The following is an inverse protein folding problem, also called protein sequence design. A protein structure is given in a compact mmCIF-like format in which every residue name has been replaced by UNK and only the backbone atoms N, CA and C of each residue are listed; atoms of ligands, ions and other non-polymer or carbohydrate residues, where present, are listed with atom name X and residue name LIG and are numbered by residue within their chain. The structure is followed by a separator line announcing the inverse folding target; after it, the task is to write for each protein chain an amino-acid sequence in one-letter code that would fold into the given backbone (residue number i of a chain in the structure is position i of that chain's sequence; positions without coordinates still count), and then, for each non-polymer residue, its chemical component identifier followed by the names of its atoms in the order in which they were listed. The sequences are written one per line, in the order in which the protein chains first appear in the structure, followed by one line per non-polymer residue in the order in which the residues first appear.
data_IF_752403659037
#
_entry.id   IF_752403659037
#
_cell.length_a   1.000
_cell.length_b   1.000
_cell.length_c   1.000
_cell.angle_alpha   90.00
_cell.angle_beta   90.00
_cell.angle_gamma   90.00
#
_symmetry.space_group_name_H-M   'P 1'
#
loop_
_entity.id
_entity.type
_entity.pdbx_description
1 polymer ?
#
# COMPACT_ATOMS: atom_id res chain seq x y z
N UNK A 1 35.82 22.38 -9.93
CA UNK A 1 34.67 21.93 -9.62
C UNK A 1 33.33 22.25 -9.77
N UNK A 2 32.51 22.04 -10.88
CA UNK A 2 30.99 22.72 -10.70
C UNK A 2 30.33 21.81 -9.43
N UNK A 3 29.52 22.61 -8.73
CA UNK A 3 28.60 22.26 -7.46
C UNK A 3 27.49 22.58 -8.53
N UNK A 4 26.84 21.59 -9.01
CA UNK A 4 25.78 21.84 -9.44
C UNK A 4 24.15 21.49 -8.65
N UNK A 5 23.82 22.66 -8.03
CA UNK A 5 22.76 23.53 -7.09
C UNK A 5 21.22 22.71 -7.92
N UNK A 6 21.18 21.87 -7.57
CA UNK A 6 19.65 21.09 -8.27
C UNK A 6 18.02 21.86 -7.21
N UNK A 7 17.60 22.96 -7.89
CA UNK A 7 16.76 23.73 -6.96
C UNK A 7 15.84 22.78 -7.51
N UNK A 8 15.50 21.97 -6.52
CA UNK A 8 14.12 21.05 -6.56
C UNK A 8 12.82 22.29 -6.31
N UNK A 9 12.32 22.54 -7.55
CA UNK A 9 10.89 23.28 -7.50
C UNK A 9 10.43 22.94 -6.09
N UNK A 10 10.01 23.80 -5.58
CA UNK A 10 9.10 24.05 -4.03
C UNK A 10 8.00 23.79 -4.46
N UNK A 11 7.42 23.96 -5.49
CA UNK A 11 6.07 23.29 -5.71
C UNK A 11 5.79 21.92 -6.09
N UNK A 12 7.04 21.42 -6.64
CA UNK A 12 6.79 19.57 -6.61
C UNK A 12 6.77 18.71 -5.24
N UNK A 13 7.29 19.26 -4.25
CA UNK A 13 7.54 19.39 -2.56
C UNK A 13 5.93 19.49 -2.22
N UNK A 14 5.39 20.47 -2.38
CA UNK A 14 3.98 20.44 -2.06
C UNK A 14 2.94 19.94 -3.01
N UNK A 15 3.37 19.93 -4.18
CA UNK A 15 2.22 18.71 -4.49
C UNK A 15 2.53 17.04 -4.59
N UNK A 16 3.41 17.02 -4.03
CA UNK A 16 3.72 15.62 -3.03
C UNK A 16 2.96 15.47 -1.89
N UNK A 17 3.42 16.29 -1.32
CA UNK A 17 2.47 16.53 0.26
C UNK A 17 1.11 16.79 0.21
N UNK A 18 0.79 17.70 -0.71
CA UNK A 18 -0.91 17.99 -1.17
C UNK A 18 -1.52 16.44 -1.47
N UNK A 19 -1.15 15.66 -2.54
CA UNK A 19 -1.74 14.14 -3.03
C UNK A 19 -1.12 13.06 -1.64
N UNK A 20 -0.13 13.37 -0.63
CA UNK A 20 -0.24 12.56 0.72
C UNK A 20 -1.38 13.27 1.94
N UNK A 21 -1.71 14.37 1.79
CA UNK A 21 -2.76 14.50 2.30
C UNK A 21 -4.34 14.46 1.97
N UNK A 22 -4.32 15.12 0.58
CA UNK A 22 -5.61 14.71 0.06
C UNK A 22 -5.79 12.93 0.26
N UNK A 23 -4.72 12.19 0.08
CA UNK A 23 -5.23 10.65 0.65
C UNK A 23 -5.93 10.17 2.09
N UNK A 24 -5.00 11.05 2.69
CA UNK A 24 -5.57 11.00 4.25
C UNK A 24 -6.82 11.87 4.75
N UNK A 25 -6.86 13.02 3.84
CA UNK A 25 -8.26 13.11 4.06
C UNK A 25 -9.45 12.43 3.32
N UNK A 26 -8.78 11.49 2.53
CA UNK A 26 -10.25 10.73 1.87
C UNK A 26 -10.34 9.69 3.29
N UNK A 27 -9.42 9.25 3.57
CA UNK A 27 -9.31 8.48 4.67
C UNK A 27 -10.31 8.78 6.05
N UNK A 28 -10.10 10.10 6.57
CA UNK A 28 -10.69 11.08 7.51
C UNK A 28 -12.41 11.53 7.43
N UNK A 29 -12.23 11.28 6.01
CA UNK A 29 -13.54 11.62 5.39
C UNK A 29 -14.81 10.80 5.21
N UNK A 30 -14.10 9.40 5.16
CA UNK A 30 -14.76 8.03 5.33
C UNK A 30 -14.97 7.35 6.66
N UNK A 31 -14.14 8.05 7.58
CA UNK A 31 -14.91 7.40 9.20
C UNK A 31 -15.47 8.89 9.27
N UNK A 32 -15.43 9.99 9.10
CA UNK A 32 -16.25 11.09 9.78
C UNK A 32 -18.09 10.95 9.07
N UNK A 33 -18.03 10.40 7.88
CA UNK A 33 -19.51 10.52 7.24
C UNK A 33 -20.25 8.86 8.23
N UNK A 34 -19.68 8.17 9.22
CA UNK A 34 -19.97 7.19 9.66
C UNK A 34 -20.47 7.14 10.99
N UNK A 35 -20.50 8.61 11.63
CA UNK A 35 -20.85 9.59 12.54
C UNK A 35 -21.99 10.33 13.24
N UNK A 36 -22.29 10.89 12.15
CA UNK A 36 -23.82 11.53 12.01
C UNK A 36 -24.86 10.43 11.94
N UNK A 37 -25.74 10.53 12.81
CA UNK A 37 -27.24 10.01 12.82
C UNK A 37 -27.68 10.73 11.96
N UNK A 38 -28.86 10.48 11.66
CA UNK A 38 -29.95 11.23 10.52
C UNK A 38 -30.38 12.20 11.30
N UNK A 39 -30.88 13.34 10.81
CA UNK A 39 -31.69 14.43 11.39
C UNK A 39 -32.87 14.11 11.16
N UNK A 40 -33.67 13.95 12.46
CA UNK A 40 -35.61 13.56 12.62
C UNK A 40 -35.53 14.99 11.81
N UNK A 41 -36.83 14.68 11.14
CA UNK A 41 -37.42 16.09 11.33
C UNK A 41 -38.18 16.80 11.68
N UNK A 42 -38.07 18.26 11.79
CA UNK A 42 -38.46 19.02 12.60
C UNK A 42 -39.22 20.26 11.85
N UNK A 43 -40.35 20.46 11.99
CA UNK A 43 -40.89 21.55 11.35
C UNK A 43 -40.59 23.34 12.08
N UNK A 44 -40.55 23.81 10.90
CA UNK A 44 -40.54 25.42 10.89
C UNK A 44 -40.27 25.98 12.52
N UNK A 45 -39.73 27.44 12.47
CA UNK A 45 -40.28 28.38 13.28
C UNK A 45 -39.33 28.68 14.43
N UNK A 46 -38.62 29.88 14.91
CA UNK A 46 -39.10 31.38 14.59
C UNK A 46 -37.80 32.30 14.76
N UNK A 47 -37.28 32.89 13.66
CA UNK A 47 -37.05 34.50 13.96
C UNK A 47 -36.35 35.07 15.10
N UNK A 48 -35.59 35.41 14.80
CA UNK A 48 -35.14 37.70 15.46
C UNK A 48 -33.74 37.16 16.23
N UNK A 49 -32.68 37.55 16.68
CA UNK A 49 -32.29 39.21 17.09
C UNK A 49 -30.94 39.46 16.64
N UNK A 50 -30.85 40.60 15.67
CA UNK A 50 -29.73 41.08 15.35
C UNK A 50 -28.73 42.04 16.29
N UNK A 51 -27.52 41.44 16.46
CA UNK A 51 -26.37 43.05 16.69
C UNK A 51 -24.81 42.61 15.66
N UNK A 52 -24.20 43.71 15.30
CA UNK A 52 -22.95 43.63 14.29
C UNK A 52 -21.59 44.24 15.19
N UNK A 53 -20.76 44.99 13.91
CA UNK A 53 -19.27 45.18 14.57
C UNK A 53 -18.41 44.44 14.17
N UNK A 54 -17.23 44.04 13.93
CA UNK A 54 -16.48 45.05 12.93
C UNK A 54 -14.89 44.19 12.73
N UNK A 55 -14.64 43.60 11.49
CA UNK A 55 -13.31 43.70 11.03
C UNK A 55 -13.48 43.13 9.38
N UNK A 56 -13.75 42.94 9.10
CA UNK A 56 -13.73 43.31 7.00
C UNK A 56 -12.71 43.77 6.67
N UNK A 57 -11.34 43.36 7.04
CA UNK A 57 -9.95 43.72 6.56
C UNK A 57 -9.65 43.29 5.16
N UNK A 58 -10.90 44.21 4.20
CA UNK A 58 -10.31 44.14 2.37
C UNK A 58 -9.19 44.41 2.20
N UNK A 59 -8.72 43.18 1.78
CA UNK A 59 -7.31 43.54 0.90
C UNK A 59 -7.54 43.90 -0.40
N UNK A 60 -6.98 45.17 -1.20
CA UNK A 60 -7.19 45.51 -2.28
C UNK A 60 -6.65 44.07 -3.27
N UNK A 61 -7.83 43.78 -4.14
CA UNK A 61 -7.59 42.40 -5.42
C UNK A 61 -7.03 43.54 -6.12
N UNK A 62 -5.26 43.33 -5.93
CA UNK A 62 -4.44 44.34 -7.26
C UNK A 62 -4.38 43.47 -8.43
N UNK A 63 -5.47 44.34 -9.47
CA UNK A 63 -5.62 43.17 -10.64
C UNK A 63 -4.05 43.65 -11.83
N UNK A 64 -2.55 43.00 -10.86
CA UNK A 64 -1.58 43.37 -11.92
C UNK A 64 -2.27 42.57 -13.53
N UNK A 65 -1.99 43.64 -14.21
CA UNK A 65 -2.04 43.15 -15.59
C UNK A 65 -1.25 41.77 -16.16
N UNK A 66 -2.33 41.14 -16.90
CA UNK A 66 -2.16 39.61 -17.16
C UNK A 66 -0.99 39.36 -18.02
N UNK A 67 0.40 38.71 -17.70
CA UNK A 67 1.57 38.98 -18.48
C UNK A 67 0.66 38.65 -19.81
N UNK A 68 1.31 39.48 -20.61
CA UNK A 68 1.27 39.56 -22.07
C UNK A 68 2.31 37.84 -22.31
N UNK A 69 1.48 37.14 -23.53
CA UNK A 69 1.95 35.99 -23.91
C UNK A 69 3.23 36.44 -24.78
N UNK A 70 4.53 35.95 -24.25
CA UNK A 70 5.57 36.26 -25.00
C UNK A 70 5.98 34.74 -26.12
N UNK A 71 5.57 35.22 -26.88
CA UNK A 71 5.50 34.10 -28.02
C UNK A 71 6.79 33.52 -28.21
N UNK A 72 6.41 32.10 -27.37
CA UNK A 72 8.18 31.37 -27.50
C UNK A 72 8.13 31.18 -29.34
N UNK A 73 9.77 31.04 -29.16
CA UNK A 73 10.22 30.80 -30.81
C UNK A 73 9.81 29.53 -31.06
N UNK A 74 9.44 29.25 -32.93
CA UNK A 74 9.12 27.57 -33.00
C UNK A 74 9.78 26.74 -32.57
N UNK A 75 9.37 25.50 -31.90
CA UNK A 75 10.70 24.25 -31.41
C UNK A 75 10.97 23.46 -32.56
N UNK A 76 12.23 23.58 -32.60
CA UNK A 76 12.46 22.53 -33.78
C UNK A 76 11.78 21.19 -33.80
N UNK A 77 11.63 21.14 -35.44
CA UNK A 77 10.80 20.15 -35.98
C UNK A 77 11.34 18.87 -34.94
N UNK A 78 10.60 17.58 -35.03
CA UNK A 78 11.17 16.36 -34.11
C UNK A 78 11.88 15.93 -35.51
N UNK A 79 12.97 15.78 -35.29
CA UNK A 79 13.98 15.22 -36.13
C UNK A 79 13.52 13.44 -36.08
N UNK A 80 12.99 13.17 -37.05
CA UNK A 80 12.46 11.33 -37.17
C UNK A 80 13.20 10.77 -37.41
N UNK A 81 13.44 10.00 -35.94
CA UNK A 81 14.48 8.85 -36.18
C UNK A 81 13.80 7.63 -36.72
N UNK A 82 14.27 6.68 -37.66
CA UNK A 82 13.59 5.78 -37.59
C UNK A 82 13.58 4.61 -36.93
N UNK A 83 12.49 4.06 -36.72
CA UNK A 83 12.54 3.11 -35.13
C UNK A 83 13.60 1.85 -36.19
N UNK A 84 14.30 1.40 -35.05
CA UNK A 84 15.15 0.26 -34.64
C UNK A 84 14.71 -1.21 -35.30
N UNK A 85 15.39 -1.41 -35.94
CA UNK A 85 14.57 -2.88 -36.93
C UNK A 85 14.24 -4.12 -36.14
N UNK A 86 13.42 -4.69 -35.85
CA UNK A 86 13.16 -5.80 -34.92
C UNK A 86 13.94 -6.60 -35.35
N UNK A 87 14.45 -6.75 -33.65
CA UNK A 87 15.29 -8.62 -33.82
C UNK A 87 14.69 -9.78 -34.84
N UNK A 88 15.69 -10.35 -35.06
CA UNK A 88 15.41 -11.31 -36.18
C UNK A 88 15.02 -12.01 -35.26
N UNK A 89 13.47 -13.08 -35.35
CA UNK A 89 13.25 -14.20 -34.12
C UNK A 89 14.20 -15.48 -34.38
N UNK A 90 14.73 -15.98 -33.24
CA UNK A 90 15.21 -17.30 -33.24
C UNK A 90 14.90 -18.55 -33.99
N UNK A 91 15.64 -19.01 -34.52
CA UNK A 91 14.83 -20.59 -35.12
C UNK A 91 14.21 -21.39 -34.13
N UNK A 92 13.06 -21.91 -34.58
CA UNK A 92 12.76 -23.16 -33.53
C UNK A 92 13.63 -24.30 -33.12
N UNK A 93 14.00 -24.60 -31.97
CA UNK A 93 15.19 -25.36 -31.94
C UNK A 93 14.25 -26.67 -32.00
N UNK A 94 14.56 -28.02 -31.99
CA UNK A 94 13.66 -29.12 -32.47
C UNK A 94 13.69 -29.73 -31.23
N UNK A 95 13.44 -29.89 -30.26
CA UNK A 95 13.52 -30.38 -28.91
C UNK A 95 14.02 -32.50 -29.54
N UNK A 96 14.57 -32.51 -28.99
CA UNK A 96 14.18 -34.23 -29.02
C UNK A 96 13.81 -35.25 -27.96
N UNK A 97 12.69 -36.25 -28.36
CA UNK A 97 11.98 -36.79 -27.53
C UNK A 97 12.56 -37.56 -26.23
N UNK A 98 12.44 -37.34 -25.16
CA UNK A 98 13.12 -37.51 -24.27
C UNK A 98 12.85 -39.20 -23.92
N UNK A 99 14.10 -40.06 -23.14
CA UNK A 99 14.03 -41.61 -22.97
C UNK A 99 13.16 -41.74 -22.70
N UNK A 100 12.07 -43.03 -22.67
CA UNK A 100 11.24 -43.41 -22.20
C UNK A 100 11.67 -44.04 -20.18
N UNK A 101 10.66 -43.48 -19.70
CA UNK A 101 11.38 -44.08 -18.01
C UNK A 101 11.47 -45.82 -17.53
N UNK A 102 12.36 -46.08 -17.07
CA UNK A 102 13.04 -47.16 -16.53
C UNK A 102 11.75 -48.18 -15.75
N UNK A 103 11.33 -49.12 -15.15
CA UNK A 103 10.17 -50.23 -14.96
C UNK A 103 10.80 -50.14 -13.37
N UNK A 104 9.55 -50.11 -13.02
CA UNK A 104 9.01 -49.76 -11.38
C UNK A 104 9.50 -51.30 -10.90
N UNK A 105 10.25 -51.16 -9.80
CA UNK A 105 10.73 -51.91 -9.04
C UNK A 105 9.42 -52.85 -8.32
N UNK A 106 9.58 -54.02 -7.59
CA UNK A 106 8.05 -54.94 -7.11
C UNK A 106 8.21 -55.05 -5.80
N UNK A 107 6.67 -54.58 -5.75
CA UNK A 107 6.43 -54.58 -4.07
C UNK A 107 7.34 -55.16 -3.24
N UNK A 108 7.58 -54.89 -2.12
CA UNK A 108 8.94 -55.43 -0.94
C UNK A 108 7.45 -55.67 -0.23
N UNK A 109 7.24 -56.92 0.74
CA UNK A 109 6.59 -57.39 1.74
C UNK A 109 6.32 -56.42 2.74
N UNK A 110 5.28 -56.47 3.43
CA UNK A 110 4.44 -55.94 4.32
C UNK A 110 4.96 -55.72 5.46
N UNK A 111 5.92 -54.77 6.18
CA UNK A 111 5.63 -54.97 7.89
C UNK A 111 4.81 -55.71 8.56
N UNK A 112 4.78 -56.53 9.75
CA UNK A 112 3.85 -56.48 10.69
C UNK A 112 3.22 -55.02 11.24
N UNK A 113 2.30 -55.11 11.68
CA UNK A 113 1.65 -54.06 11.86
C UNK A 113 1.90 -53.69 13.52
N UNK A 114 2.07 -52.30 13.20
CA UNK A 114 2.52 -51.53 14.96
C UNK A 114 1.34 -51.76 16.17
N UNK A 115 2.22 -51.66 17.43
CA UNK A 115 1.06 -51.58 18.57
C UNK A 115 0.23 -50.71 18.31
N UNK A 116 -1.00 -51.08 18.36
CA UNK A 116 -2.53 -50.29 18.54
C UNK A 116 -1.95 -48.69 19.67
N UNK A 117 -2.12 -47.58 19.09
CA UNK A 117 -1.67 -46.33 20.31
C UNK A 117 -3.02 -46.13 20.86
N UNK A 118 -2.62 -45.57 22.14
CA UNK A 118 -3.66 -45.61 23.27
C UNK A 118 -4.59 -45.04 22.61
N UNK A 119 -6.11 -44.63 23.09
CA UNK A 119 -7.21 -44.32 22.37
C UNK A 119 -7.05 -42.51 22.17
N UNK A 120 -7.05 -42.00 21.50
CA UNK A 120 -6.83 -40.74 21.28
C UNK A 120 -7.31 -39.87 22.07
N UNK A 121 -7.07 -38.81 22.72
CA UNK A 121 -7.96 -37.78 23.48
C UNK A 121 -8.84 -37.54 23.00
N UNK A 122 -10.37 -37.47 23.43
CA UNK A 122 -11.56 -36.95 22.94
C UNK A 122 -11.48 -35.39 22.17
N UNK A 123 -12.12 -35.54 20.69
CA UNK A 123 -12.14 -34.17 20.21
C UNK A 123 -12.35 -33.30 20.82
N UNK A 124 -11.21 -32.49 21.59
CA UNK A 124 -12.08 -30.98 21.90
C UNK A 124 -12.85 -30.73 21.01
N UNK A 125 -14.12 -30.06 21.53
CA UNK A 125 -14.99 -30.02 20.72
C UNK A 125 -14.67 -28.14 19.40
N UNK A 126 -14.58 -29.33 18.19
CA UNK A 126 -13.99 -27.98 17.36
C UNK A 126 -14.34 -26.69 17.43
N UNK A 127 -14.16 -25.59 17.70
CA UNK A 127 -14.53 -24.98 17.82
C UNK A 127 -15.16 -24.63 16.14
N UNK A 128 -16.49 -24.13 16.40
CA UNK A 128 -17.25 -24.13 15.05
C UNK A 128 -16.68 -23.19 13.98
N UNK A 129 -17.22 -23.23 12.86
CA UNK A 129 -16.38 -22.74 11.78
C UNK A 129 -16.13 -20.85 12.07
N UNK A 130 -17.41 -20.08 12.66
CA UNK A 130 -16.95 -18.63 13.17
C UNK A 130 -15.88 -18.55 14.25
N UNK A 131 -15.90 -19.22 15.28
CA UNK A 131 -14.70 -19.87 16.36
C UNK A 131 -13.48 -19.07 15.57
N UNK A 132 -13.04 -20.23 14.45
CA UNK A 132 -11.78 -20.36 13.86
C UNK A 132 -11.45 -18.69 13.06
N UNK A 133 -12.51 -18.28 12.61
CA UNK A 133 -12.48 -17.32 11.93
C UNK A 133 -12.05 -15.50 13.06
N UNK A 134 -13.28 -15.77 14.08
CA UNK A 134 -12.44 -14.83 15.11
C UNK A 134 -10.99 -14.93 15.20
N UNK A 135 -11.05 -16.18 15.67
CA UNK A 135 -9.39 -16.27 15.96
C UNK A 135 -8.11 -15.56 15.17
N UNK A 136 -8.99 -15.78 14.01
CA UNK A 136 -7.58 -15.23 13.08
C UNK A 136 -7.78 -14.13 13.01
N UNK A 137 -8.68 -13.51 12.84
CA UNK A 137 -8.64 -12.18 12.98
C UNK A 137 -8.08 -11.28 14.19
N UNK A 138 -8.64 -12.23 15.44
CA UNK A 138 -8.02 -11.60 16.34
C UNK A 138 -6.07 -11.11 16.69
N UNK A 139 -5.36 -12.61 15.72
CA UNK A 139 -4.35 -12.33 15.72
C UNK A 139 -3.74 -11.24 14.85
N UNK A 140 -4.38 -11.47 13.26
CA UNK A 140 -4.21 -9.97 12.33
C UNK A 140 -3.95 -8.74 13.27
N UNK A 141 -5.34 -8.84 13.96
CA UNK A 141 -5.06 -7.01 14.63
C UNK A 141 -3.87 -7.32 16.14
N UNK A 142 -3.69 -7.95 16.62
CA UNK A 142 -2.68 -8.24 17.68
C UNK A 142 -1.34 -7.59 16.60
N UNK A 143 -0.72 -8.66 15.44
CA UNK A 143 0.09 -7.94 14.69
C UNK A 143 0.25 -6.64 14.33
N UNK A 144 -0.98 -6.23 13.61
CA UNK A 144 -0.95 -4.84 13.47
C UNK A 144 -0.70 -4.38 14.43
N UNK A 145 -1.80 -4.10 15.45
CA UNK A 145 -1.67 -3.36 16.70
C UNK A 145 -0.32 -2.97 17.57
N UNK A 146 0.67 -4.20 17.16
CA UNK A 146 2.38 -4.80 17.45
C UNK A 146 3.01 -3.35 16.38
N UNK A 147 1.78 -3.31 15.47
CA UNK A 147 2.72 -2.09 14.22
C UNK A 147 2.51 -0.54 14.19
N UNK A 148 1.34 -0.40 14.84
CA UNK A 148 0.85 0.83 14.96
C UNK A 148 1.37 1.13 16.21
N UNK A 149 2.19 0.98 17.13
CA UNK A 149 2.84 1.50 17.82
C UNK A 149 4.15 1.97 17.60
N UNK A 150 4.49 2.69 16.47
CA UNK A 150 5.21 3.32 15.34
C UNK A 150 5.09 4.52 15.52
N UNK A 151 4.09 5.28 15.94
CA UNK A 151 4.02 6.89 16.52
C UNK A 151 2.97 7.87 16.03
N UNK A 152 3.46 8.73 16.24
CA UNK A 152 2.41 9.89 15.14
C UNK A 152 2.58 9.58 13.86
N UNK A 153 2.33 9.14 13.15
CA UNK A 153 2.29 9.71 11.46
C UNK A 153 2.94 10.59 10.76
N UNK A 154 2.32 11.91 11.29
CA UNK A 154 2.68 13.03 10.76
C UNK A 154 3.92 13.03 11.93
N UNK A 155 4.66 13.27 13.00
CA UNK A 155 6.02 12.90 13.27
C UNK A 155 6.86 12.16 12.75
N UNK A 156 6.39 10.99 12.15
CA UNK A 156 6.93 9.95 11.46
C UNK A 156 7.42 10.79 9.89
N UNK A 157 6.15 10.96 8.92
CA UNK A 157 6.58 12.05 8.18
C UNK A 157 7.34 13.65 8.44
N UNK A 158 6.90 13.75 9.17
CA UNK A 158 8.49 15.31 9.69
C UNK A 158 9.76 14.89 9.73
N UNK A 159 9.66 13.92 10.74
CA UNK A 159 11.19 13.04 10.91
C UNK A 159 11.78 12.18 9.35
N UNK A 160 10.64 11.71 8.64
CA UNK A 160 11.46 10.90 7.29
C UNK A 160 11.76 12.42 6.34
N UNK A 161 11.19 13.92 6.51
CA UNK A 161 11.90 14.48 6.00
C UNK A 161 12.84 15.16 6.25
N UNK A 162 12.81 15.59 7.91
CA UNK A 162 14.52 15.83 8.44
C UNK A 162 15.07 14.80 8.03
N UNK A 163 15.37 13.97 7.96
CA UNK A 163 16.11 12.76 7.69
C UNK A 163 16.73 12.88 6.08
N UNK A 164 15.68 12.47 5.45
CA UNK A 164 16.03 12.76 3.70
C UNK A 164 16.79 14.06 3.76
N UNK A 165 16.56 15.00 4.07
CA UNK A 165 17.43 16.54 3.91
C UNK A 165 19.04 16.51 4.15
N UNK A 166 18.67 15.50 5.78
CA UNK A 166 20.29 15.41 6.27
C UNK A 166 20.74 14.05 5.90
N UNK A 167 20.13 13.38 4.46
CA UNK A 167 20.70 11.98 4.37
C UNK A 167 20.75 11.10 5.32
N UNK A 168 20.39 11.06 6.31
CA UNK A 168 19.40 9.85 7.19
C UNK A 168 18.44 9.23 7.00
N UNK A 169 18.78 7.98 6.93
CA UNK A 169 17.57 7.09 6.04
C UNK A 169 17.54 5.89 7.69
N UNK A 170 17.56 5.80 9.10
CA UNK A 170 17.71 5.41 9.75
C UNK A 170 15.85 5.10 10.23
N UNK A 171 15.46 6.18 10.04
CA UNK A 171 13.73 6.10 9.99
C UNK A 171 13.21 4.86 8.66
N UNK A 172 13.51 5.02 7.67
CA UNK A 172 12.86 3.76 6.70
C UNK A 172 13.44 2.62 7.14
N UNK A 173 14.89 2.64 7.82
CA UNK A 173 15.64 1.20 8.06
C UNK A 173 15.02 0.58 9.15
N UNK A 174 14.19 1.48 10.03
CA UNK A 174 13.91 0.74 11.42
C UNK A 174 11.99 0.49 10.64
N UNK A 175 11.42 1.27 10.01
CA UNK A 175 9.89 1.02 9.02
C UNK A 175 9.94 -0.36 8.24
N UNK A 176 10.96 -0.47 7.46
CA UNK A 176 11.45 -1.59 6.77
C UNK A 176 11.70 -3.23 7.93
N UNK A 177 12.11 -2.94 8.59
CA UNK A 177 12.56 -3.89 10.03
C UNK A 177 11.32 -4.16 10.74
N UNK A 178 10.41 -3.15 10.91
CA UNK A 178 9.29 -3.46 11.49
C UNK A 178 8.46 -4.25 10.54
N UNK A 179 7.97 -3.77 9.07
CA UNK A 179 7.01 -4.04 8.63
C UNK A 179 7.63 -5.39 8.30
N UNK A 180 8.96 -6.43 7.91
CA UNK A 180 9.28 -7.44 7.85
C UNK A 180 9.04 -8.25 9.34
N UNK A 181 9.32 -7.88 10.10
CA UNK A 181 8.69 -8.17 11.89
C UNK A 181 7.66 -8.97 11.44
N UNK A 182 6.32 -7.94 10.94
CA UNK A 182 4.92 -8.13 10.59
C UNK A 182 4.83 -9.12 9.61
N UNK A 183 5.61 -8.88 8.43
CA UNK A 183 4.93 -9.67 7.51
C UNK A 183 5.59 -11.50 8.02
N UNK A 184 6.82 -11.49 8.59
CA UNK A 184 7.00 -12.93 9.37
C UNK A 184 6.13 -13.69 10.34
N UNK A 185 5.24 -12.16 11.26
CA UNK A 185 4.57 -12.77 11.91
C UNK A 185 3.14 -13.30 11.65
N UNK A 186 2.95 -12.43 10.10
CA UNK A 186 1.74 -12.83 9.63
C UNK A 186 1.97 -14.06 8.69
N UNK A 187 3.10 -14.38 8.44
CA UNK A 187 3.50 -15.88 7.67
C UNK A 187 2.91 -17.12 8.51
N UNK A 188 3.63 -16.17 10.14
CA UNK A 188 3.06 -17.45 10.74
C UNK A 188 1.76 -18.05 11.35
N UNK A 189 0.64 -17.27 11.12
CA UNK A 189 -0.73 -17.76 11.14
C UNK A 189 -1.42 -18.83 9.65
N UNK A 190 -2.10 -19.49 10.53
CA UNK A 190 -2.66 -20.52 9.79
C UNK A 190 -3.92 -20.25 9.63
N UNK A 191 -4.43 -19.73 7.87
CA UNK A 191 -5.58 -19.54 7.60
C UNK A 191 -6.57 -20.47 7.96
N UNK A 192 -7.91 -20.42 8.04
CA UNK A 192 -9.05 -21.02 8.39
C UNK A 192 -9.31 -21.38 6.35
N UNK A 193 -9.81 -22.28 5.96
CA UNK A 193 -10.46 -22.16 4.73
C UNK A 193 -10.74 -21.10 3.84
N UNK A 194 -12.04 -20.75 4.12
CA UNK A 194 -12.66 -19.33 4.26
C UNK A 194 -11.58 -18.02 3.79
N UNK A 195 -10.54 -17.95 4.93
CA UNK A 195 -10.07 -17.06 5.00
C UNK A 195 -8.68 -16.78 3.90
N UNK A 196 -8.30 -18.24 3.14
CA UNK A 196 -7.22 -18.19 2.38
C UNK A 196 -7.17 -17.13 1.32
N UNK A 197 -8.03 -16.49 0.50
CA UNK A 197 -7.92 -15.64 0.06
C UNK A 197 -7.61 -14.32 0.28
N UNK A 198 -7.88 -14.05 1.61
CA UNK A 198 -7.84 -12.66 1.66
C UNK A 198 -6.51 -12.82 2.71
N UNK A 199 -6.35 -13.76 3.25
CA UNK A 199 -4.58 -14.10 4.05
C UNK A 199 -3.38 -13.73 2.84
N UNK A 200 -3.58 -14.34 1.56
CA UNK A 200 -2.76 -14.22 0.41
C UNK A 200 -2.30 -13.17 0.01
N UNK A 201 -3.96 -12.05 -0.27
CA UNK A 201 -3.52 -10.66 -1.09
C UNK A 201 -3.16 -9.86 0.30
N UNK A 202 -3.59 -10.02 1.47
CA UNK A 202 -2.67 -9.38 2.62
C UNK A 202 -1.06 -9.72 2.55
N UNK A 203 -0.92 -10.48 2.31
CA UNK A 203 0.70 -11.32 2.59
C UNK A 203 1.38 -10.67 1.16
N UNK A 204 0.60 -10.55 0.37
CA UNK A 204 1.11 -9.80 -1.08
C UNK A 204 1.12 -8.62 -1.20
N UNK A 205 0.41 -7.72 -0.33
CA UNK A 205 0.23 -6.54 -0.08
C UNK A 205 1.01 -6.05 0.64
N UNK A 206 1.52 -6.57 1.85
CA UNK A 206 2.74 -6.59 2.81
C UNK A 206 3.90 -6.56 2.44
N UNK A 207 4.30 -7.26 1.32
CA UNK A 207 5.20 -8.06 0.91
C UNK A 207 5.80 -6.74 -0.21
N UNK A 208 4.48 -5.99 -1.35
CA UNK A 208 4.63 -5.28 -1.99
C UNK A 208 4.87 -3.54 -1.07
N UNK A 209 4.70 -3.27 -0.21
CA UNK A 209 4.91 -2.49 0.64
C UNK A 209 6.32 -2.73 1.09
N UNK A 210 6.75 -3.48 1.71
CA UNK A 210 7.83 -3.81 2.13
C UNK A 210 8.94 -3.40 0.83
N UNK A 211 8.73 -3.83 -0.71
CA UNK A 211 9.61 -3.35 -1.84
C UNK A 211 9.67 -2.46 -2.28
N UNK A 212 8.32 -1.42 -1.90
CA UNK A 212 7.70 -0.17 -2.40
C UNK A 212 9.16 1.10 -1.06
N UNK A 213 8.91 0.32 0.02
CA UNK A 213 9.88 1.12 0.97
C UNK A 213 11.26 1.48 0.52
N UNK A 214 11.81 -0.24 0.54
CA UNK A 214 13.38 -0.47 -0.07
C UNK A 214 13.45 0.57 -1.29
N UNK A 215 12.44 0.41 -2.24
CA UNK A 215 13.10 1.66 -3.44
C UNK A 215 13.09 2.93 -2.74
N UNK A 216 11.95 2.89 -2.48
CA UNK A 216 11.44 4.86 -1.85
C UNK A 216 13.18 4.86 -1.03
N UNK A 217 13.52 4.46 -0.35
CA UNK A 217 14.53 4.17 0.73
C UNK A 217 16.28 4.90 -0.33
N UNK A 218 15.83 3.75 -1.22
CA UNK A 218 17.18 3.41 -2.35
C UNK A 218 16.95 5.21 -3.36
N UNK A 219 15.90 5.54 -3.61
CA UNK A 219 16.07 6.81 -4.78
C UNK A 219 15.83 7.41 -3.53
N UNK A 220 15.83 7.65 -2.42
CA UNK A 220 15.84 8.98 -1.80
C UNK A 220 17.88 9.12 -1.56
N UNK A 221 18.08 7.89 -1.21
CA UNK A 221 19.54 8.23 -0.89
C UNK A 221 20.28 8.41 -2.48
N UNK A 222 19.99 7.72 -3.75
CA UNK A 222 20.61 8.08 -4.92
C UNK A 222 20.00 9.59 -5.46
N UNK A 223 19.02 10.22 -4.94
CA UNK A 223 18.32 11.37 -5.49
C UNK A 223 17.65 11.31 -6.70
N UNK A 224 17.28 10.40 -7.16
CA UNK A 224 16.60 9.83 -8.45
C UNK A 224 15.33 10.01 -8.34
N UNK A 225 15.00 11.14 -8.64
CA UNK A 225 13.33 12.00 -8.95
C UNK A 225 12.66 10.64 -10.05
N UNK A 226 13.30 9.98 -10.88
CA UNK A 226 12.94 8.95 -12.18
C UNK A 226 12.05 8.06 -11.41
N UNK A 227 12.88 7.37 -10.42
CA UNK A 227 12.32 6.09 -9.28
C UNK A 227 11.32 6.66 -8.43
N UNK A 228 11.60 8.44 -7.82
CA UNK A 228 10.80 8.53 -7.27
C UNK A 228 8.99 8.70 -7.86
N UNK A 229 9.42 9.53 -8.90
CA UNK A 229 7.97 9.08 -10.02
C UNK A 229 7.40 7.95 -10.56
N UNK A 230 8.02 7.03 -10.61
CA UNK A 230 7.85 5.38 -11.11
C UNK A 230 6.71 4.86 -10.04
N UNK A 231 7.22 5.23 -8.73
CA UNK A 231 6.83 4.88 -7.30
C UNK A 231 5.22 4.99 -7.00
N UNK A 232 5.22 6.13 -8.28
CA UNK A 232 3.40 6.65 -7.94
C UNK A 232 2.64 5.67 -8.13
N UNK A 233 3.15 5.29 -9.23
CA UNK A 233 2.65 4.84 -10.95
C UNK A 233 2.23 3.08 -10.16
N UNK A 234 3.00 2.38 -9.34
CA UNK A 234 3.12 1.10 -7.80
C UNK A 234 2.36 1.52 -6.98
N UNK A 235 2.33 2.97 -6.67
CA UNK A 235 1.35 2.88 -5.40
C UNK A 235 -0.05 2.68 -5.74
N UNK A 236 -0.85 3.10 -7.06
CA UNK A 236 -1.71 3.00 -7.93
C UNK A 236 -2.31 1.63 -7.99
N UNK A 237 -1.60 0.79 -8.22
CA UNK A 237 -1.76 -0.80 -8.47
C UNK A 237 -1.96 -1.02 -6.60
N UNK A 238 -1.07 -0.99 -6.00
CA UNK A 238 -1.49 -1.11 -4.46
C UNK A 238 -2.69 -0.48 -3.98
N UNK A 239 -3.44 0.61 -3.82
CA UNK A 239 -4.57 0.81 -3.76
C UNK A 239 -5.90 0.27 -4.35
N UNK A 240 -5.59 -0.60 -5.89
CA UNK A 240 -6.35 -1.23 -6.07
C UNK A 240 -6.56 -2.10 -5.69
N UNK A 241 -5.29 -3.37 -5.29
CA UNK A 241 -4.98 -4.11 -4.09
C UNK A 241 -6.04 -4.32 -2.70
N UNK A 242 -5.75 -2.84 -2.08
CA UNK A 242 -6.05 -2.41 -0.80
C UNK A 242 -7.73 -2.31 -0.78
N UNK A 243 -8.35 -1.67 -2.28
CA UNK A 243 -9.73 -2.06 -1.83
C UNK A 243 -10.16 -3.04 -2.51
N UNK A 244 -9.78 -3.74 -2.93
CA UNK A 244 -10.16 -5.66 -2.59
C UNK A 244 -9.71 -5.56 -1.78
N UNK A 245 -8.95 -5.92 -0.98
CA UNK A 245 -9.01 -6.56 0.75
C UNK A 245 -9.85 -6.05 1.77
N UNK A 246 -10.38 -4.77 1.01
CA UNK A 246 -11.26 -3.95 2.24
C UNK A 246 -12.71 -4.81 1.90
N UNK A 247 -12.77 -4.87 0.39
CA UNK A 247 -14.45 -6.18 0.24
C UNK A 247 -14.07 -7.40 0.77
N UNK A 248 -12.76 -8.48 0.48
CA UNK A 248 -12.85 -9.18 0.84
C UNK A 248 -13.38 -9.64 2.40
N UNK A 249 -12.83 -7.93 3.54
CA UNK A 249 -13.09 -7.94 4.57
C UNK A 249 -14.69 -8.28 5.10
N UNK A 250 -14.62 -7.06 4.14
CA UNK A 250 -16.35 -6.88 4.17
C UNK A 250 -17.64 -8.25 4.03
N UNK A 251 -16.92 -8.69 3.20
CA UNK A 251 -18.05 -10.16 2.77
C UNK A 251 -17.83 -11.48 4.12
N UNK A 252 -16.40 -11.16 4.65
CA UNK A 252 -15.85 -11.77 5.35
C UNK A 252 -16.70 -11.61 6.68
N UNK A 253 -17.38 -10.80 6.75
CA UNK A 253 -17.69 -10.44 8.41
C UNK A 253 -19.29 -9.80 7.73
N UNK A 254 -19.85 -9.71 6.58
CA UNK A 254 -21.54 -10.11 6.35
C UNK A 254 -21.93 -11.50 6.53
N UNK A 255 -20.59 -12.69 6.07
CA UNK A 255 -21.01 -14.15 6.41
C UNK A 255 -20.41 -14.67 7.52
N UNK A 256 -20.80 -13.60 8.84
CA UNK A 256 -20.47 -14.53 9.70
C UNK A 256 -22.42 -14.89 10.65
#
# INVERSE_FOLDING_TARGET
MAENNVTVPRGAMVALVALLAFSMLGFAFLLGRQSAPPPAPTPQAVAVESTPEASRTSLPLQVGAAPVPQVAPPAPAPVYVPPPAPPVAPAPVVVAPAPAPPPVPAPVAAPAPPPVPPPAPAPVAAAGPSQAVQNYFAKIDKIMAETESIGDQNAFATQVLQQGMNGKTEGFDNLIASTRKAATALRSITPPPNCKEHYSLLIKQTEASLRLLEKVKSATVSLDTGALTALGAEGQGMQADANRLKQLDEQLRAGR
#
